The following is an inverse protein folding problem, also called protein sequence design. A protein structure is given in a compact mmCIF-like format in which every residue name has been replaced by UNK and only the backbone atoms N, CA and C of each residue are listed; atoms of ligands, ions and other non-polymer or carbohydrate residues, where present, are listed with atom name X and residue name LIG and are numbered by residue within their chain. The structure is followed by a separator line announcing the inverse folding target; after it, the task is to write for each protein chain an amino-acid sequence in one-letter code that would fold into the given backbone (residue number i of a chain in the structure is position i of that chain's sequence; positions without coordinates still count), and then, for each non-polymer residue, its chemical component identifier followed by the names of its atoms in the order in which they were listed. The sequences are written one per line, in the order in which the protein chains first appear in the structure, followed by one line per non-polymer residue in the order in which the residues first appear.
data_IF_587570195149
#
_entry.id   IF_587570195149
#
_cell.length_a   1.000
_cell.length_b   1.000
_cell.length_c   1.000
_cell.angle_alpha   90.00
_cell.angle_beta   90.00
_cell.angle_gamma   90.00
#
_symmetry.space_group_name_H-M   'P 1'
#
loop_
_entity.id
_entity.type
_entity.pdbx_description
1 polymer ?
#
# COMPACT_ATOMS: atom_id res chain seq x y z
N UNK A 1 10.59 43.87 19.32
CA UNK A 1 8.98 43.55 18.79
C UNK A 1 7.93 42.91 19.59
N UNK A 2 8.26 43.31 20.91
CA UNK A 2 7.40 42.49 21.99
C UNK A 2 6.72 43.30 23.10
N UNK A 3 6.58 44.20 22.61
CA UNK A 3 5.45 45.37 23.73
C UNK A 3 4.40 45.41 23.11
N UNK A 4 3.74 44.98 21.97
CA UNK A 4 2.23 45.38 21.33
C UNK A 4 1.59 43.76 22.25
N UNK A 5 2.21 42.71 22.36
CA UNK A 5 1.45 41.52 22.32
C UNK A 5 1.29 41.09 23.71
N UNK A 6 2.05 41.71 24.79
CA UNK A 6 1.44 42.02 26.36
C UNK A 6 0.44 42.80 26.60
N UNK A 7 -0.07 43.87 25.78
CA UNK A 7 -0.85 44.57 25.70
C UNK A 7 -2.62 43.92 25.38
N UNK A 8 -2.32 43.39 24.34
CA UNK A 8 -3.01 42.13 23.86
C UNK A 8 -3.51 40.95 24.70
N UNK A 9 -2.46 40.60 25.28
CA UNK A 9 -2.52 39.51 26.12
C UNK A 9 -3.48 40.15 27.89
N UNK A 10 -3.25 41.20 28.22
CA UNK A 10 -3.37 42.07 28.97
C UNK A 10 -5.29 42.33 29.31
N UNK A 11 -5.60 42.54 27.61
CA UNK A 11 -7.17 42.66 27.43
C UNK A 11 -7.93 41.69 27.86
N UNK A 12 -7.20 40.82 26.77
CA UNK A 12 -8.56 39.49 27.10
C UNK A 12 -8.58 38.83 28.41
N UNK A 13 -7.98 38.92 29.77
CA UNK A 13 -7.17 38.79 30.81
C UNK A 13 -8.93 39.35 31.65
N UNK A 14 -9.25 40.17 31.21
CA UNK A 14 -9.69 41.73 32.00
C UNK A 14 -11.29 41.33 31.19
N UNK A 15 -11.41 40.57 30.13
CA UNK A 15 -13.08 40.17 29.10
C UNK A 15 -13.65 38.55 29.88
N UNK A 16 -12.59 37.94 30.23
CA UNK A 16 -12.83 36.91 31.01
C UNK A 16 -13.20 36.67 32.08
N UNK A 17 -13.24 37.50 32.88
CA UNK A 17 -13.88 37.60 34.75
C UNK A 17 -15.15 37.60 34.58
N UNK A 18 -15.85 38.16 33.46
CA UNK A 18 -17.36 38.09 33.72
C UNK A 18 -18.17 37.58 32.92
N UNK A 19 -18.11 36.12 33.11
CA UNK A 19 -19.43 35.66 32.75
C UNK A 19 -19.62 33.84 32.47
N UNK A 20 -19.87 33.23 33.90
CA UNK A 20 -20.13 32.08 33.68
C UNK A 20 -21.21 31.83 34.32
N UNK A 21 -21.94 30.42 33.57
CA UNK A 21 -23.70 30.59 33.17
C UNK A 21 -23.97 30.47 34.29
N UNK A 22 -25.61 30.79 35.22
CA UNK A 22 -26.03 30.22 36.10
C UNK A 22 -26.97 28.84 36.05
N UNK A 23 -27.16 28.02 36.16
CA UNK A 23 -28.54 27.63 35.94
C UNK A 23 -29.29 27.86 36.83
N UNK A 24 -30.56 27.63 37.00
CA UNK A 24 -32.25 28.13 37.35
C UNK A 24 -32.26 27.29 38.08
N UNK A 25 -33.01 27.59 39.76
CA UNK A 25 -34.55 26.82 40.23
C UNK A 25 -34.31 27.61 41.36
N UNK A 26 -36.03 28.40 41.46
CA UNK A 26 -36.76 28.47 42.81
C UNK A 26 -36.63 29.82 43.74
N UNK A 27 -36.98 30.91 43.33
CA UNK A 27 -38.22 31.46 44.88
C UNK A 27 -37.63 31.64 46.63
N UNK A 28 -37.60 33.09 46.78
CA UNK A 28 -38.54 33.53 47.96
C UNK A 28 -38.06 34.70 48.26
N UNK A 29 -38.75 35.27 48.70
CA UNK A 29 -38.96 36.63 49.05
C UNK A 29 -37.44 37.28 49.98
N UNK A 30 -37.07 38.23 49.83
CA UNK A 30 -36.81 39.62 50.70
C UNK A 30 -36.62 40.89 50.69
N UNK A 31 -36.66 41.74 50.87
CA UNK A 31 -36.62 43.44 50.80
C UNK A 31 -35.13 43.82 51.17
N UNK A 32 -34.48 44.42 50.70
CA UNK A 32 -33.24 45.35 51.33
C UNK A 32 -33.51 46.63 50.41
N UNK A 33 -33.44 47.93 50.42
CA UNK A 33 -33.01 49.00 50.01
C UNK A 33 -31.45 49.34 50.14
N UNK A 34 -31.00 50.19 49.30
CA UNK A 34 -29.92 51.00 49.24
C UNK A 34 -29.41 51.98 48.07
N UNK A 35 -29.22 52.52 48.15
CA UNK A 35 -29.26 54.34 47.33
C UNK A 35 -27.69 54.90 46.35
N UNK A 36 -27.98 55.38 45.44
CA UNK A 36 -26.87 55.94 44.94
C UNK A 36 -26.57 55.92 43.24
N UNK A 37 -27.36 56.84 42.63
CA UNK A 37 -26.61 57.77 41.30
C UNK A 37 -26.11 57.32 40.36
N UNK A 38 -27.08 57.36 39.26
CA UNK A 38 -27.59 57.69 37.95
C UNK A 38 -26.27 57.88 37.27
N UNK A 39 -26.09 57.17 36.08
CA UNK A 39 -26.27 57.57 34.46
C UNK A 39 -27.34 56.13 33.30
N UNK A 40 -27.89 57.02 32.74
CA UNK A 40 -28.64 56.74 31.46
C UNK A 40 -29.24 55.20 31.32
N UNK A 41 -30.43 55.79 31.48
CA UNK A 41 -31.52 54.06 31.58
C UNK A 41 -31.13 53.61 29.76
N UNK A 42 -30.48 52.59 30.53
CA UNK A 42 -31.00 51.76 29.33
C UNK A 42 -32.23 51.44 28.11
N UNK A 43 -32.41 51.98 27.25
CA UNK A 43 -33.58 51.93 26.27
C UNK A 43 -33.83 50.62 25.98
N UNK A 44 -34.92 50.28 26.84
CA UNK A 44 -35.71 48.96 26.66
C UNK A 44 -36.01 48.30 24.99
N UNK A 45 -35.63 49.64 24.39
CA UNK A 45 -36.49 49.51 23.09
C UNK A 45 -34.59 49.78 22.61
N UNK A 46 -34.62 48.50 21.56
CA UNK A 46 -33.34 48.38 20.74
C UNK A 46 -33.43 48.53 19.10
N UNK A 47 -33.15 49.03 18.69
CA UNK A 47 -33.46 49.93 17.07
C UNK A 47 -33.41 48.67 16.10
N UNK A 48 -34.75 48.81 15.35
CA UNK A 48 -34.65 47.04 14.56
C UNK A 48 -33.44 47.27 13.35
N UNK A 49 -32.61 48.18 13.25
CA UNK A 49 -31.77 48.11 12.93
C UNK A 49 -30.37 47.31 13.19
N UNK A 50 -30.37 47.62 14.81
CA UNK A 50 -28.95 47.20 15.23
C UNK A 50 -29.43 45.71 15.36
N UNK A 51 -30.80 45.31 15.71
CA UNK A 51 -30.80 43.98 15.88
C UNK A 51 -31.00 42.83 14.09
N UNK A 52 -31.33 43.39 13.00
CA UNK A 52 -30.93 42.76 12.03
C UNK A 52 -29.45 43.06 11.52
N UNK A 53 -28.95 44.06 12.08
CA UNK A 53 -26.97 43.90 12.24
C UNK A 53 -26.49 42.87 12.83
N UNK A 54 -26.90 42.86 13.50
CA UNK A 54 -26.64 41.85 14.77
C UNK A 54 -26.89 40.67 13.92
N UNK A 55 -27.97 40.27 13.67
CA UNK A 55 -28.63 39.34 12.90
C UNK A 55 -27.59 38.86 11.36
N UNK A 56 -27.28 39.47 10.99
CA UNK A 56 -26.04 39.82 9.72
C UNK A 56 -25.08 39.41 9.87
N UNK A 57 -24.26 39.93 11.31
CA UNK A 57 -23.25 39.65 11.94
C UNK A 57 -22.50 38.21 12.03
N UNK A 58 -24.03 37.50 12.49
CA UNK A 58 -24.24 36.13 13.25
C UNK A 58 -23.79 35.15 12.32
N UNK A 59 -24.83 35.46 10.90
CA UNK A 59 -25.12 35.02 9.81
C UNK A 59 -23.17 34.94 8.87
N UNK A 60 -22.91 36.21 8.64
CA UNK A 60 -21.34 36.08 8.22
C UNK A 60 -20.70 35.45 9.28
N UNK A 61 -20.56 35.92 10.33
CA UNK A 61 -19.54 34.68 11.33
C UNK A 61 -19.87 33.50 11.40
N UNK A 62 -20.77 33.15 11.10
CA UNK A 62 -20.89 31.37 11.18
C UNK A 62 -19.98 31.00 9.86
N UNK A 63 -21.04 32.02 8.48
CA UNK A 63 -20.41 31.41 7.39
C UNK A 63 -18.79 31.69 7.39
N UNK A 64 -18.21 32.61 8.16
CA UNK A 64 -16.70 32.61 7.71
C UNK A 64 -16.19 31.47 8.95
N UNK A 65 -16.73 31.28 9.82
CA UNK A 65 -16.44 29.88 11.24
C UNK A 65 -16.64 28.51 10.13
N UNK A 66 -17.53 28.39 9.52
CA UNK A 66 -17.70 27.19 8.26
C UNK A 66 -16.51 27.25 7.53
N UNK A 67 -16.34 28.40 6.69
CA UNK A 67 -15.24 28.30 6.17
C UNK A 67 -13.94 28.61 6.03
N UNK A 68 -13.73 28.86 7.71
CA UNK A 68 -11.98 28.48 8.05
C UNK A 68 -12.09 27.25 8.45
N UNK A 69 -13.13 26.40 8.91
CA UNK A 69 -12.86 24.79 9.22
C UNK A 69 -12.51 23.97 7.98
N UNK A 70 -13.62 24.39 7.23
CA UNK A 70 -13.37 23.60 5.68
C UNK A 70 -11.69 23.75 5.22
N UNK A 71 -11.57 25.49 5.19
CA UNK A 71 -10.06 25.37 5.00
C UNK A 71 -8.68 25.26 5.99
N UNK A 72 -9.09 24.49 7.12
CA UNK A 72 -7.94 24.18 8.20
C UNK A 72 -8.33 22.82 7.88
N UNK A 73 -9.46 22.10 7.61
CA UNK A 73 -9.12 20.44 7.43
C UNK A 73 -8.75 20.39 6.14
N UNK A 74 -8.57 21.27 4.94
CA UNK A 74 -8.22 20.73 3.62
C UNK A 74 -6.09 21.27 4.14
N UNK A 75 -6.24 21.99 4.91
CA UNK A 75 -4.75 22.15 5.54
C UNK A 75 -4.14 20.89 6.16
N UNK A 76 -5.30 20.76 7.00
CA UNK A 76 -4.62 19.14 7.81
C UNK A 76 -4.65 18.21 6.91
N UNK A 77 -5.30 18.00 5.68
CA UNK A 77 -5.28 17.01 4.74
C UNK A 77 -4.14 17.20 3.93
N UNK A 78 -3.33 18.37 3.30
CA UNK A 78 -2.55 18.20 2.38
C UNK A 78 -1.14 18.36 3.30
N UNK A 79 -0.98 18.72 4.64
CA UNK A 79 -0.13 18.25 5.27
C UNK A 79 -0.10 17.24 5.88
N UNK A 80 -1.27 16.36 5.96
CA UNK A 80 -1.15 14.86 6.50
C UNK A 80 -0.91 13.94 5.06
N UNK A 81 -1.29 14.48 3.65
CA UNK A 81 -0.34 13.74 2.28
C UNK A 81 0.88 13.93 1.97
N UNK A 82 1.47 14.94 2.48
CA UNK A 82 3.11 15.48 2.20
C UNK A 82 3.71 14.91 3.12
N UNK A 83 3.42 14.85 4.85
CA UNK A 83 4.29 14.13 5.67
C UNK A 83 3.51 12.21 5.53
N UNK A 84 2.96 11.95 4.95
CA UNK A 84 3.15 10.60 4.29
C UNK A 84 3.97 10.13 2.94
N UNK A 85 3.92 11.50 2.14
CA UNK A 85 4.78 11.35 0.88
C UNK A 85 6.31 10.94 1.27
N UNK A 86 6.63 12.38 2.67
CA UNK A 86 8.16 12.32 3.09
C UNK A 86 8.54 11.06 3.57
N UNK A 87 7.38 10.42 4.64
CA UNK A 87 7.53 8.93 4.87
C UNK A 87 7.86 7.62 4.03
N UNK A 88 7.24 8.11 3.00
CA UNK A 88 7.50 6.97 1.95
C UNK A 88 8.87 7.29 1.05
N UNK A 89 9.56 8.43 0.84
CA UNK A 89 10.84 8.96 0.41
C UNK A 89 11.23 8.48 1.51
N UNK A 90 11.91 8.79 2.80
CA UNK A 90 12.22 7.88 3.84
C UNK A 90 12.44 6.61 3.59
N UNK A 91 11.39 5.94 3.60
CA UNK A 91 11.60 4.36 3.30
C UNK A 91 12.36 3.74 2.43
N UNK A 92 12.24 4.45 1.19
CA UNK A 92 12.58 3.90 -0.26
C UNK A 92 14.80 4.76 -0.02
N UNK A 93 14.89 5.51 0.66
CA UNK A 93 16.30 6.03 0.81
C UNK A 93 16.86 4.91 1.94
N UNK A 94 16.21 4.33 2.76
CA UNK A 94 16.68 3.56 3.78
C UNK A 94 16.94 2.11 2.34
N UNK A 95 15.85 1.51 2.02
CA UNK A 95 16.26 1.15 0.99
C UNK A 95 16.91 0.66 0.26
N UNK A 96 17.17 1.94 -0.64
CA UNK A 96 18.17 2.03 -1.61
C UNK A 96 19.38 2.27 -0.71
N UNK A 97 20.06 2.79 0.55
CA UNK A 97 21.11 2.60 1.40
C UNK A 97 21.40 1.08 1.52
N UNK A 98 20.60 0.52 1.99
CA UNK A 98 20.59 -1.13 2.09
C UNK A 98 21.09 -1.84 1.20
N UNK A 99 20.63 -1.61 -0.10
CA UNK A 99 21.02 -2.14 -1.18
C UNK A 99 22.42 -1.85 -1.35
N UNK A 100 22.53 -0.46 -1.78
CA UNK A 100 23.90 -0.10 -2.01
C UNK A 100 25.00 -0.66 -1.02
N UNK A 101 24.88 -0.89 -0.28
CA UNK A 101 25.68 -1.50 1.12
C UNK A 101 25.72 -2.70 1.16
N UNK A 102 25.05 -3.55 0.22
CA UNK A 102 25.07 -4.66 0.17
C UNK A 102 25.93 -5.21 -1.68
N UNK A 103 25.52 -4.38 -2.06
CA UNK A 103 26.60 -4.41 -3.28
C UNK A 103 27.36 -3.64 -3.16
N UNK A 104 28.34 -2.70 -2.26
CA UNK A 104 29.11 -2.45 -1.93
C UNK A 104 30.03 -3.85 -0.99
N UNK A 105 29.62 -4.31 0.08
CA UNK A 105 29.97 -5.75 0.85
C UNK A 105 30.10 -7.31 -0.73
N UNK A 106 29.28 -7.04 -1.61
CA UNK A 106 29.18 -7.77 -2.66
C UNK A 106 31.19 -7.80 -3.10
N UNK A 107 30.94 -6.77 -3.49
CA UNK A 107 32.03 -5.80 -4.60
C UNK A 107 33.50 -6.14 -3.89
N UNK A 108 33.17 -5.57 -2.47
CA UNK A 108 34.39 -5.95 -1.37
C UNK A 108 35.14 -7.73 -1.70
N UNK A 109 33.73 -8.58 -0.91
CA UNK A 109 34.09 -9.32 -1.34
C UNK A 109 34.56 -10.35 -2.42
N UNK A 110 34.14 -10.11 -3.72
CA UNK A 110 34.88 -10.37 -4.87
C UNK A 110 36.40 -9.68 -4.75
N UNK A 111 36.53 -8.53 -4.64
CA UNK A 111 37.83 -8.14 -4.74
C UNK A 111 38.69 -8.73 -2.98
N UNK A 112 38.25 -9.26 -2.61
CA UNK A 112 39.03 -9.57 -1.46
C UNK A 112 39.40 -11.41 -2.26
N UNK A 113 38.25 -11.74 -2.56
CA UNK A 113 38.54 -13.60 -3.25
C UNK A 113 39.40 -13.62 -4.15
N UNK A 114 39.53 -11.96 -5.24
CA UNK A 114 40.45 -11.57 -6.68
C UNK A 114 41.81 -11.47 -5.86
N UNK A 115 41.96 -10.94 -4.58
CA UNK A 115 43.13 -10.19 -4.18
C UNK A 115 44.16 -12.17 -3.50
N UNK A 116 43.26 -12.38 -2.91
CA UNK A 116 43.17 -14.03 -2.31
C UNK A 116 43.79 -14.68 -3.47
N UNK A 117 42.49 -15.43 -4.36
CA UNK A 117 43.33 -15.96 -5.65
C UNK A 117 45.11 -15.15 -6.39
N UNK A 118 44.89 -13.92 -6.40
CA UNK A 118 46.26 -13.44 -6.61
C UNK A 118 47.23 -13.74 -5.89
N UNK A 119 47.08 -13.83 -4.73
CA UNK A 119 48.20 -13.92 -3.42
C UNK A 119 48.33 -15.58 -3.49
N UNK A 120 47.52 -16.33 -3.70
CA UNK A 120 47.71 -17.52 -3.92
C UNK A 120 48.03 -18.15 -5.10
N UNK A 121 47.88 -17.28 -6.18
CA UNK A 121 48.90 -17.82 -7.49
C UNK A 121 50.66 -17.00 -7.06
N UNK A 122 50.16 -15.71 -6.93
CA UNK A 122 51.60 -15.36 -6.30
C UNK A 122 52.16 -16.44 -5.11
N UNK A 123 52.13 -16.95 -4.13
CA UNK A 123 52.78 -18.32 -3.34
C UNK A 123 52.67 -18.99 -4.32
N UNK A 124 52.07 -19.71 -5.37
CA UNK A 124 51.97 -20.75 -5.79
C UNK A 124 53.29 -20.83 -7.21
N UNK A 125 53.66 -19.55 -7.73
CA UNK A 125 54.73 -19.16 -8.45
C UNK A 125 55.94 -18.38 -7.68
N UNK A 126 56.00 -18.88 -6.55
CA UNK A 126 57.02 -18.18 -5.65
C UNK A 126 57.93 -19.61 -5.42
N UNK A 127 58.03 -20.18 -6.40
CA UNK A 127 59.30 -21.56 -6.61
C UNK A 127 59.05 -21.49 -7.97
N UNK A 128 60.80 -21.29 -8.52
CA UNK A 128 60.67 -21.28 -10.04
C UNK A 128 60.64 -20.38 -11.04
N UNK A 129 61.60 -19.26 -11.12
CA UNK A 129 61.75 -18.51 -12.17
C UNK A 129 61.21 -19.00 -13.70
N UNK A 130 61.59 -17.71 -14.85
CA UNK A 130 61.49 -17.75 -16.07
C UNK A 130 60.82 -19.44 -16.74
N UNK A 131 60.08 -18.29 -17.60
CA UNK A 131 59.72 -18.52 -19.11
C UNK A 131 58.20 -17.88 -19.23
N UNK A 132 58.89 -16.93 -20.31
CA UNK A 132 57.84 -15.92 -20.98
C UNK A 132 56.93 -17.12 -22.15
N UNK A 133 55.46 -16.82 -22.34
CA UNK A 133 55.27 -17.09 -23.57
C UNK A 133 53.39 -16.72 -23.02
N UNK A 134 53.25 -15.86 -24.15
CA UNK A 134 51.84 -15.18 -24.60
C UNK A 134 51.34 -16.23 -25.31
N UNK A 135 50.27 -16.60 -24.87
CA UNK A 135 48.80 -17.16 -25.06
C UNK A 135 47.57 -16.74 -25.16
N UNK A 136 47.32 -15.63 -25.82
CA UNK A 136 46.14 -15.20 -25.84
C UNK A 136 45.06 -15.99 -26.38
N UNK A 137 44.51 -17.04 -25.19
CA UNK A 137 43.27 -18.19 -25.54
C UNK A 137 42.12 -17.33 -25.43
N UNK A 138 41.42 -16.88 -26.22
CA UNK A 138 39.98 -16.48 -25.46
C UNK A 138 39.53 -17.43 -24.57
N UNK A 139 39.22 -16.67 -23.76
CA UNK A 139 38.25 -17.07 -22.43
C UNK A 139 36.60 -17.60 -22.99
N UNK A 140 35.85 -18.86 -23.99
CA UNK A 140 35.39 -19.52 -24.02
C UNK A 140 34.99 -20.27 -22.51
N UNK A 141 34.16 -19.70 -21.49
CA UNK A 141 33.71 -20.63 -20.17
C UNK A 141 33.59 -21.77 -20.47
N UNK A 142 33.64 -22.58 -20.68
CA UNK A 142 32.82 -24.04 -20.92
C UNK A 142 32.73 -24.59 -19.02
N UNK A 143 31.37 -24.26 -19.03
CA UNK A 143 30.53 -25.15 -17.75
C UNK A 143 29.69 -26.57 -18.30
N UNK A 144 30.45 -27.15 -19.13
CA UNK A 144 29.94 -28.77 -19.33
C UNK A 144 30.49 -29.60 -18.51
N UNK A 145 29.64 -30.13 -17.61
CA UNK A 145 30.19 -31.31 -17.14
C UNK A 145 30.08 -32.19 -18.01
N UNK A 146 31.51 -33.73 -17.02
CA UNK A 146 32.34 -34.27 -17.94
C UNK A 146 31.21 -35.31 -18.35
N UNK A 147 31.40 -35.88 -19.33
CA UNK A 147 30.56 -36.72 -20.21
C UNK A 147 29.97 -37.51 -19.46
N UNK A 148 31.22 -38.40 -18.71
CA UNK A 148 30.61 -39.60 -17.74
C UNK A 148 30.32 -39.73 -16.71
N UNK A 149 29.84 -38.01 -15.94
CA UNK A 149 29.21 -37.35 -14.97
C UNK A 149 27.75 -36.99 -15.39
N UNK A 150 27.74 -37.12 -16.84
CA UNK A 150 26.43 -36.61 -17.25
C UNK A 150 25.69 -38.28 -17.77
N UNK A 151 26.20 -39.43 -17.92
CA UNK A 151 25.63 -40.35 -17.65
C UNK A 151 25.85 -41.17 -16.68
N UNK A 152 26.31 -41.07 -15.83
CA UNK A 152 26.17 -41.39 -13.81
C UNK A 152 24.75 -40.78 -13.44
N UNK A 153 24.36 -39.17 -13.61
CA UNK A 153 23.00 -38.93 -13.41
C UNK A 153 22.18 -39.08 -14.10
N UNK A 154 22.01 -39.75 -15.64
CA UNK A 154 21.27 -40.13 -16.07
C UNK A 154 20.77 -41.36 -15.80
N UNK A 155 21.70 -42.25 -15.42
CA UNK A 155 21.44 -43.77 -15.09
C UNK A 155 21.16 -43.73 -13.68
N UNK A 156 21.36 -42.91 -12.75
CA UNK A 156 20.19 -42.83 -11.49
C UNK A 156 19.03 -42.21 -11.65
N UNK A 157 18.93 -41.02 -12.46
CA UNK A 157 17.26 -40.75 -12.59
C UNK A 157 16.43 -41.58 -13.36
N UNK A 158 17.17 -42.90 -13.98
CA UNK A 158 16.28 -44.19 -14.40
C UNK A 158 15.84 -43.21 -16.01
N UNK A 159 17.04 -42.54 -16.76
CA UNK A 159 16.81 -41.77 -17.61
C UNK A 159 17.79 -42.35 -18.99
N UNK A 160 17.11 -42.33 -20.81
CA UNK A 160 17.97 -42.70 -21.72
C UNK A 160 19.05 -41.72 -21.83
N UNK A 161 20.17 -42.62 -21.46
CA UNK A 161 21.93 -42.00 -21.89
C UNK A 161 21.88 -40.67 -22.90
N UNK A 162 21.22 -41.19 -24.02
CA UNK A 162 21.27 -40.28 -25.09
C UNK A 162 20.10 -40.14 -25.82
N UNK A 163 19.20 -39.07 -26.21
CA UNK A 163 18.05 -39.04 -27.11
C UNK A 163 18.94 -38.69 -28.49
N UNK A 164 18.53 -39.08 -29.86
CA UNK A 164 18.08 -39.50 -30.83
C UNK A 164 18.55 -37.98 -31.34
N UNK A 165 19.82 -37.45 -32.26
CA UNK A 165 19.47 -36.28 -32.34
C UNK A 165 19.82 -34.86 -31.68
N UNK A 166 20.19 -35.69 -30.21
CA UNK A 166 20.55 -34.46 -28.79
C UNK A 166 21.86 -34.48 -28.94
N UNK A 167 22.55 -32.92 -28.73
CA UNK A 167 23.81 -32.58 -28.61
C UNK A 167 23.91 -32.86 -27.18
N UNK A 168 25.06 -32.69 -26.94
CA UNK A 168 25.76 -32.04 -25.40
C UNK A 168 25.24 -31.02 -24.66
N UNK A 169 25.09 -30.20 -25.19
CA UNK A 169 24.30 -28.96 -24.35
C UNK A 169 22.91 -29.11 -24.14
N UNK A 170 22.49 -29.87 -25.08
CA UNK A 170 20.53 -30.05 -24.97
C UNK A 170 20.67 -31.12 -23.81
N UNK A 171 21.67 -32.46 -23.95
CA UNK A 171 21.75 -33.67 -22.89
C UNK A 171 21.73 -33.04 -21.46
N UNK A 172 22.74 -31.65 -20.98
CA UNK A 172 22.72 -31.19 -20.21
C UNK A 172 21.79 -30.40 -19.52
N UNK A 173 21.36 -29.40 -20.45
CA UNK A 173 19.57 -29.07 -20.01
C UNK A 173 18.64 -29.46 -19.61
N UNK A 174 18.97 -31.32 -20.56
CA UNK A 174 17.60 -31.97 -19.66
C UNK A 174 18.00 -32.60 -18.61
N UNK A 175 19.40 -32.97 -18.05
CA UNK A 175 19.97 -33.38 -16.69
C UNK A 175 19.47 -32.00 -15.73
N UNK A 176 19.60 -30.64 -16.07
CA UNK A 176 19.77 -29.22 -15.22
C UNK A 176 18.22 -29.40 -14.86
N UNK A 177 17.08 -29.71 -15.81
CA UNK A 177 15.77 -29.74 -15.97
C UNK A 177 15.24 -30.58 -14.88
N UNK A 178 15.69 -31.85 -14.91
CA UNK A 178 15.35 -32.50 -14.10
C UNK A 178 16.02 -32.68 -12.58
N UNK A 179 17.36 -32.25 -12.62
CA UNK A 179 18.00 -32.06 -11.22
C UNK A 179 17.32 -30.83 -10.58
N UNK A 180 16.74 -30.23 -11.16
CA UNK A 180 16.36 -28.76 -10.96
C UNK A 180 15.41 -29.14 -9.99
N UNK A 181 14.98 -28.12 -8.58
CA UNK A 181 13.78 -28.58 -8.04
C UNK A 181 13.03 -26.95 -8.86
N UNK A 182 11.89 -28.66 -9.31
CA UNK A 182 10.35 -27.60 -10.45
C UNK A 182 9.96 -26.65 -9.45
N UNK A 183 10.37 -25.12 -9.51
CA UNK A 183 9.97 -23.52 -9.17
C UNK A 183 8.29 -24.19 -8.95
N UNK A 184 8.34 -24.55 -7.99
CA UNK A 184 6.90 -25.32 -7.67
C UNK A 184 5.73 -23.81 -7.98
N UNK A 185 5.22 -24.32 -9.23
CA UNK A 185 3.64 -23.46 -9.04
C UNK A 185 2.93 -23.70 -8.04
N UNK A 186 2.12 -22.65 -7.48
CA UNK A 186 1.70 -22.82 -5.95
C UNK A 186 0.55 -23.77 -6.08
N UNK A 187 0.65 -24.70 -4.76
CA UNK A 187 0.09 -25.81 -4.83
C UNK A 187 -1.54 -25.47 -5.30
N UNK A 188 -2.46 -26.33 -5.45
CA UNK A 188 -3.29 -26.07 -5.90
C UNK A 188 -4.31 -26.01 -4.36
N UNK A 189 -4.56 -24.82 -4.13
CA UNK A 189 -5.44 -24.85 -2.59
C UNK A 189 -6.08 -26.16 -2.01
N UNK A 190 -5.13 -26.74 -1.47
CA UNK A 190 -5.91 -27.97 -0.44
C UNK A 190 -7.60 -27.70 0.33
N UNK A 191 -8.34 -28.40 -0.37
CA UNK A 191 -9.78 -28.30 -0.03
C UNK A 191 -10.15 -27.56 0.91
N UNK A 192 -9.52 -27.57 2.26
CA UNK A 192 -10.10 -26.98 3.29
C UNK A 192 -9.92 -25.60 3.09
N UNK A 193 -9.36 -24.90 2.00
CA UNK A 193 -8.87 -23.74 1.54
C UNK A 193 -10.06 -22.75 0.72
N UNK A 194 -10.64 -23.92 0.43
CA UNK A 194 -12.13 -23.67 -0.51
C UNK A 194 -13.25 -23.32 0.68
N UNK A 195 -13.46 -23.70 1.66
CA UNK A 195 -14.41 -23.33 2.62
C UNK A 195 -14.45 -21.29 2.67
N UNK A 196 -15.01 -20.86 2.03
CA UNK A 196 -15.31 -19.43 1.70
C UNK A 196 -16.24 -19.03 3.02
N UNK A 197 -15.26 -18.80 3.81
CA UNK A 197 -15.66 -17.42 5.26
C UNK A 197 -16.77 -16.59 4.81
N UNK A 198 -18.18 -16.40 5.05
CA UNK A 198 -18.92 -15.83 4.84
C UNK A 198 -18.49 -14.53 4.98
N UNK A 199 -17.65 -14.26 6.20
CA UNK A 199 -17.23 -12.95 6.34
C UNK A 199 -16.13 -12.10 5.47
N UNK A 200 -15.81 -13.04 4.77
CA UNK A 200 -14.10 -12.74 3.96
C UNK A 200 -14.77 -12.38 2.18
N UNK A 201 -16.31 -12.81 2.35
CA UNK A 201 -16.61 -12.63 1.16
C UNK A 201 -16.62 -10.90 0.56
N UNK A 202 -17.74 -10.46 2.14
CA UNK A 202 -17.65 -9.22 2.58
C UNK A 202 -16.32 -8.38 1.86
N UNK A 203 -15.54 -8.27 1.96
CA UNK A 203 -14.15 -8.17 2.16
C UNK A 203 -12.80 -8.13 1.14
N UNK A 204 -13.99 -8.75 0.09
CA UNK A 204 -12.95 -8.26 -1.49
C UNK A 204 -13.03 -6.94 -1.81
N UNK A 205 -11.84 -6.31 -1.93
CA UNK A 205 -11.21 -4.82 -2.25
C UNK A 205 -12.16 -4.58 -3.21
N UNK A 206 -13.23 -5.32 -4.29
CA UNK A 206 -13.28 -4.60 -5.67
C UNK A 206 -14.20 -3.75 -5.47
N UNK A 207 -14.45 -2.60 -5.23
CA UNK A 207 -15.65 -1.93 -5.04
C UNK A 207 -16.65 -1.48 -6.03
N UNK A 208 -16.36 -1.82 -7.32
CA UNK A 208 -17.25 -1.77 -8.34
C UNK A 208 -16.65 -3.58 -9.45
N UNK A 209 -17.33 -4.66 -9.24
CA UNK A 209 -16.84 -6.15 -10.21
C UNK A 209 -17.09 -5.62 -11.72
N UNK A 210 -17.62 -4.56 -12.34
CA UNK A 210 -18.30 -4.38 -13.75
C UNK A 210 -17.58 -2.92 -14.24
N UNK A 211 -16.31 -2.54 -14.46
CA UNK A 211 -16.11 -1.46 -15.00
C UNK A 211 -16.58 -0.68 -15.58
N UNK A 212 -17.63 0.08 -15.13
CA UNK A 212 -18.47 1.34 -15.75
C UNK A 212 -17.85 2.44 -16.85
N UNK A 213 -17.89 2.37 -18.07
CA UNK A 213 -16.72 3.07 -18.41
C UNK A 213 -17.93 3.97 -19.66
N UNK A 214 -17.85 5.40 -18.82
CA UNK A 214 -18.73 6.54 -19.77
C UNK A 214 -19.71 6.80 -19.04
N UNK A 215 -20.39 6.97 -17.52
CA UNK A 215 -21.21 7.43 -17.18
C UNK A 215 -20.90 8.95 -17.10
N UNK A 216 -21.61 10.10 -17.28
CA UNK A 216 -21.64 11.39 -17.17
C UNK A 216 -20.44 12.35 -18.35
N UNK A 217 -21.28 13.85 -18.93
CA UNK A 217 -20.85 14.64 -19.94
C UNK A 217 -19.16 15.11 -19.15
N UNK A 218 -18.28 15.07 -17.94
CA UNK A 218 -17.10 15.70 -17.69
C UNK A 218 -16.38 14.66 -16.84
N UNK A 219 -15.39 14.28 -17.13
CA UNK A 219 -14.08 13.36 -16.85
C UNK A 219 -13.68 13.92 -15.61
N UNK A 220 -14.02 13.21 -14.40
CA UNK A 220 -13.26 13.37 -13.20
C UNK A 220 -11.70 12.57 -12.67
N UNK A 221 -10.87 13.70 -12.06
CA UNK A 221 -9.37 13.02 -11.70
C UNK A 221 -9.96 11.41 -10.54
N UNK A 222 -10.95 11.32 -10.45
CA UNK A 222 -10.96 10.17 -9.45
C UNK A 222 -10.84 8.60 -10.70
N UNK A 223 -11.69 9.07 -11.58
CA UNK A 223 -11.66 8.13 -13.07
C UNK A 223 -10.12 7.43 -13.17
N UNK A 224 -8.80 8.07 -13.46
CA UNK A 224 -7.51 7.30 -13.46
C UNK A 224 -7.19 6.49 -12.81
N UNK A 225 -7.81 6.76 -11.34
CA UNK A 225 -7.84 5.39 -10.04
C UNK A 225 -8.23 4.17 -10.30
N UNK A 226 -9.20 4.15 -11.75
CA UNK A 226 -10.16 3.15 -12.10
C UNK A 226 -9.89 2.50 -13.10
N UNK A 227 -8.69 2.95 -13.54
CA UNK A 227 -8.00 2.37 -15.24
C UNK A 227 -6.39 2.10 -14.99
N UNK A 228 -6.20 2.10 -13.50
CA UNK A 228 -4.65 1.93 -14.02
C UNK A 228 -4.70 0.04 -13.95
N UNK A 229 -4.19 0.08 -14.94
CA UNK A 229 -3.71 -1.42 -15.60
C UNK A 229 -3.32 -2.36 -15.03
N UNK A 230 -3.14 -2.21 -13.51
CA UNK A 230 -2.32 -3.65 -13.24
C UNK A 230 -2.74 -3.75 -11.91
N UNK A 231 -3.46 -3.03 -10.94
CA UNK A 231 -4.60 -3.55 -9.88
C UNK A 231 -5.59 -3.84 -9.83
N UNK A 232 -5.90 -4.55 -11.13
CA UNK A 232 -7.01 -5.58 -11.45
C UNK A 232 -7.18 -6.67 -10.68
N UNK A 233 -7.12 -6.86 -9.09
CA UNK A 233 -7.16 -8.42 -8.82
C UNK A 233 -8.60 -8.89 -8.56
N UNK A 234 -8.86 -9.16 -9.71
CA UNK A 234 -10.32 -9.43 -9.91
C UNK A 234 -10.35 -10.62 -10.61
N UNK A 235 -11.02 -11.67 -9.68
CA UNK A 235 -10.93 -13.47 -10.34
C UNK A 235 -11.75 -13.51 -11.84
N UNK A 236 -11.92 -12.34 -12.39
CA UNK A 236 -12.46 -12.22 -13.31
C UNK A 236 -11.48 -11.37 -14.78
N UNK A 237 -10.40 -11.33 -14.49
CA UNK A 237 -9.09 -10.77 -15.37
C UNK A 237 -8.49 -12.20 -15.74
N UNK A 238 -8.69 -13.08 -14.96
CA UNK A 238 -8.35 -14.44 -16.21
C UNK A 238 -9.58 -15.43 -16.40
N UNK A 239 -9.41 -15.54 -18.06
CA UNK A 239 -10.09 -16.19 -18.63
C UNK A 239 -10.35 -17.43 -18.49
N UNK A 240 -9.25 -18.26 -18.40
CA UNK A 240 -9.50 -19.87 -17.85
C UNK A 240 -9.98 -19.61 -16.46
N UNK A 241 -9.59 -19.30 -15.42
CA UNK A 241 -10.69 -18.98 -14.07
C UNK A 241 -12.28 -19.06 -14.24
N UNK A 242 -12.76 -17.92 -15.17
CA UNK A 242 -13.99 -17.60 -15.35
C UNK A 242 -14.24 -18.52 -15.85
N UNK A 243 -14.47 -19.13 -17.34
CA UNK A 243 -14.61 -20.34 -17.58
C UNK A 243 -14.88 -21.26 -16.99
N UNK A 244 -13.72 -22.05 -15.55
CA UNK A 244 -13.99 -22.96 -14.97
C UNK A 244 -15.02 -22.54 -14.20
N UNK A 245 -15.32 -21.59 -13.03
CA UNK A 245 -16.45 -20.92 -12.45
C UNK A 245 -17.57 -20.95 -13.12
N UNK A 246 -18.24 -20.65 -14.51
CA UNK A 246 -19.21 -20.73 -15.39
C UNK A 246 -19.50 -22.32 -15.54
N UNK A 247 -18.61 -23.21 -15.78
CA UNK A 247 -18.68 -24.38 -15.89
C UNK A 247 -19.08 -25.25 -14.39
N UNK A 248 -18.56 -24.83 -13.48
CA UNK A 248 -19.00 -25.36 -12.25
C UNK A 248 -20.65 -24.76 -11.59
N UNK A 249 -20.77 -23.72 -11.76
CA UNK A 249 -21.96 -23.04 -12.05
C UNK A 249 -23.05 -23.67 -12.70
N UNK A 250 -22.82 -24.28 -13.53
CA UNK A 250 -23.62 -25.04 -14.98
C UNK A 250 -23.85 -26.16 -14.34
N UNK A 251 -22.96 -26.54 -13.60
CA UNK A 251 -23.11 -28.36 -13.19
C UNK A 251 -23.91 -28.02 -12.15
N UNK A 252 -23.66 -27.01 -10.89
CA UNK A 252 -24.71 -26.87 -10.11
C UNK A 252 -26.30 -26.64 -10.48
N UNK A 253 -26.33 -25.50 -11.35
CA UNK A 253 -27.60 -25.75 -11.00
C UNK A 253 -28.16 -26.62 -12.53
N UNK A 254 -27.64 -27.44 -13.10
CA UNK A 254 -28.55 -28.42 -13.33
C UNK A 254 -28.53 -29.58 -12.57
N UNK A 255 -27.48 -30.02 -11.18
CA UNK A 255 -27.70 -30.80 -9.93
C UNK A 255 -29.21 -30.18 -9.06
N UNK A 256 -29.21 -29.06 -9.12
CA UNK A 256 -30.42 -28.61 -8.19
C UNK A 256 -31.48 -28.41 -9.45
N UNK A 257 -31.60 -28.79 -10.43
CA UNK A 257 -32.71 -28.90 -11.63
C UNK A 257 -33.28 -30.53 -10.95
N UNK A 258 -32.08 -31.47 -11.10
CA UNK A 258 -32.53 -32.69 -11.02
C UNK A 258 -32.80 -33.25 -9.86
N UNK A 259 -32.38 -32.50 -8.75
CA UNK A 259 -32.20 -33.02 -6.95
C UNK A 259 -32.55 -31.52 -6.49
N UNK A 260 -33.61 -31.28 -6.44
CA UNK A 260 -34.42 -29.97 -5.85
C UNK A 260 -33.76 -30.36 -4.33
N UNK A 261 -33.26 -29.29 -3.89
CA UNK A 261 -33.22 -29.44 -2.14
C UNK A 261 -34.23 -29.04 -1.20
N UNK A 262 -34.44 -29.86 -0.26
CA UNK A 262 -35.70 -29.48 0.67
C UNK A 262 -36.05 -28.50 1.35
N UNK A 263 -34.96 -27.64 1.58
CA UNK A 263 -34.51 -26.38 2.30
C UNK A 263 -34.28 -25.39 1.25
N UNK A 264 -35.55 -24.24 0.85
CA UNK A 264 -35.45 -23.37 -0.22
C UNK A 264 -34.65 -22.41 -0.02
N UNK A 265 -33.97 -22.22 1.18
CA UNK A 265 -32.59 -21.20 1.75
C UNK A 265 -31.22 -22.08 0.99
N UNK A 266 -31.23 -23.40 0.48
CA UNK A 266 -30.26 -24.03 -0.32
C UNK A 266 -30.29 -24.16 -1.31
N UNK A 267 -31.22 -23.18 -2.26
CA UNK A 267 -31.65 -22.46 -4.10
C UNK A 267 -30.29 -21.64 -4.42
N UNK A 268 -29.28 -22.05 -5.10
CA UNK A 268 -28.88 -20.70 -5.64
C UNK A 268 -29.48 -19.76 -6.64
N UNK A 269 -30.32 -18.73 -6.32
CA UNK A 269 -30.79 -18.13 -7.29
C UNK A 269 -30.66 -16.58 -6.81
#
# INVERSE_FOLDING_TARGET
MDAFASILSAEMAKKKSATAPKSTSTDTTAATKSDGTSKNGGSKYVRRADIEKARQEQYLADQARLESERAERALKKRKADEEAAAERERQLEKRQRLRDEKEKARLQKEQEEEEERKRKLREKTGATGDTDEDDESKKDGTGLMDESAAVRKLRELNEPIRLFGESNAQRMKRIHRLTGVRKATPPPLSGGELLIDPQNVAKDPSAWPIGVTMVGIHERSAREKLHEKGKSAHIMSDEATRKYLQSIKRCLNFAQTRWPPEDPMQIMG
#
